data_IF_818872299092
#
_entry.id   IF_818872299092
#
_cell.length_a   1.000
_cell.length_b   1.000
_cell.length_c   1.000
_cell.angle_alpha   90.00
_cell.angle_beta   90.00
_cell.angle_gamma   90.00
#
_symmetry.space_group_name_H-M   'P 1'
#
loop_
_entity.id
_entity.type
_entity.pdbx_description
1 polymer ?
#
# COMPACT_ATOMS: atom_id res chain seq x y z
N UNK A 1 36.39 22.23 64.70
CA UNK A 1 34.71 21.53 64.98
C UNK A 1 34.16 23.00 64.25
N UNK A 2 33.18 22.29 62.67
CA UNK A 2 33.44 21.12 62.45
C UNK A 2 33.55 21.54 60.95
N UNK A 3 33.70 20.34 60.34
CA UNK A 3 33.60 20.41 58.66
C UNK A 3 31.84 19.56 58.71
N UNK A 4 31.57 20.04 57.44
CA UNK A 4 30.23 19.11 56.77
C UNK A 4 30.52 19.00 55.35
N UNK A 5 30.47 17.93 54.92
CA UNK A 5 30.73 17.56 53.53
C UNK A 5 29.65 17.13 52.71
N UNK A 6 30.17 17.94 51.03
CA UNK A 6 29.52 17.09 50.11
C UNK A 6 28.34 16.45 49.62
N UNK A 7 27.25 17.58 49.20
CA UNK A 7 26.58 17.35 48.09
C UNK A 7 26.70 16.45 47.27
N UNK A 8 26.50 14.76 47.10
CA UNK A 8 26.75 14.04 46.01
C UNK A 8 25.53 14.06 45.07
N UNK A 9 26.02 14.40 43.55
CA UNK A 9 25.07 14.40 42.23
C UNK A 9 24.51 13.47 42.31
N UNK A 10 22.83 13.05 42.37
CA UNK A 10 22.46 11.67 42.35
C UNK A 10 21.84 12.07 40.34
N UNK A 11 22.78 12.04 39.31
CA UNK A 11 22.01 12.28 38.47
C UNK A 11 22.62 11.16 36.96
N UNK A 12 22.74 10.25 37.75
CA UNK A 12 23.70 8.88 36.98
C UNK A 12 22.67 7.95 36.85
N UNK A 13 21.46 7.71 37.16
CA UNK A 13 20.88 6.31 37.25
C UNK A 13 19.25 6.93 36.18
N UNK A 14 19.67 8.49 35.76
CA UNK A 14 18.22 8.56 34.67
C UNK A 14 18.76 8.21 33.31
N UNK A 15 20.11 8.09 32.89
CA UNK A 15 20.95 7.92 31.69
C UNK A 15 20.88 6.62 31.13
N UNK A 16 20.99 5.36 32.13
CA UNK A 16 20.52 4.25 31.69
C UNK A 16 19.36 3.82 31.23
N UNK A 17 18.19 4.06 31.54
CA UNK A 17 17.44 4.20 31.54
C UNK A 17 16.37 4.72 30.26
N UNK A 18 17.10 6.09 30.10
CA UNK A 18 16.98 6.49 28.61
C UNK A 18 17.48 5.57 27.44
N UNK A 19 18.51 4.85 27.67
CA UNK A 19 19.22 4.33 26.49
C UNK A 19 18.36 2.83 26.61
N UNK A 20 18.01 2.00 27.50
CA UNK A 20 16.71 1.11 27.17
C UNK A 20 15.80 0.97 26.55
N UNK A 21 15.42 2.49 26.96
CA UNK A 21 13.89 2.59 26.18
C UNK A 21 13.96 3.16 24.29
N UNK A 22 15.63 3.69 24.15
CA UNK A 22 15.73 3.43 22.69
C UNK A 22 15.49 2.28 21.88
N UNK A 23 16.10 1.15 22.50
CA UNK A 23 16.47 -0.36 22.07
C UNK A 23 15.31 -0.72 21.89
N UNK A 24 13.97 -0.36 22.07
CA UNK A 24 12.42 -1.16 22.05
C UNK A 24 12.01 -1.42 21.12
N UNK A 25 12.53 -0.24 19.82
CA UNK A 25 11.70 0.04 18.95
C UNK A 25 12.37 0.04 17.67
N UNK A 26 12.78 -1.32 17.01
CA UNK A 26 13.20 -1.95 15.84
C UNK A 26 11.78 -2.11 15.02
N UNK A 27 10.99 -1.24 14.63
CA UNK A 27 10.40 -1.11 13.67
C UNK A 27 11.43 -2.31 12.28
N UNK A 28 10.66 -3.83 12.46
CA UNK A 28 11.36 -4.71 11.67
C UNK A 28 10.49 -4.92 10.06
N UNK A 29 10.93 -3.59 9.83
CA UNK A 29 9.91 -3.45 8.12
C UNK A 29 10.00 -4.90 7.44
N UNK A 30 9.15 -4.79 6.43
CA UNK A 30 9.08 -6.29 5.80
C UNK A 30 10.27 -6.25 4.76
N UNK A 31 10.48 -7.59 4.76
CA UNK A 31 11.44 -7.78 3.45
C UNK A 31 10.98 -7.55 2.32
N UNK A 32 11.97 -6.38 0.83
CA UNK A 32 11.63 -6.31 0.02
C UNK A 32 10.53 -7.23 -0.51
N UNK A 33 10.03 -6.95 -1.49
CA UNK A 33 8.98 -7.86 -2.71
C UNK A 33 9.76 -8.17 -3.48
N UNK A 34 10.89 -7.15 -4.04
CA UNK A 34 11.91 -7.87 -4.74
C UNK A 34 12.91 -6.54 -4.62
N UNK A 35 14.00 -7.30 -5.48
CA UNK A 35 15.50 -6.14 -5.04
C UNK A 35 15.81 -5.77 -3.74
N UNK A 36 15.98 -6.93 -3.12
CA UNK A 36 16.41 -7.09 -1.57
C UNK A 36 18.05 -6.54 -1.82
N UNK A 37 18.55 -6.02 -1.20
CA UNK A 37 19.60 -5.58 -1.08
C UNK A 37 20.68 -6.49 -0.99
N UNK A 38 20.07 -7.72 0.37
CA UNK A 38 20.70 -8.23 0.83
C UNK A 38 21.18 -9.59 -0.30
N UNK A 39 20.58 -9.69 -1.03
CA UNK A 39 20.47 -10.60 -2.55
C UNK A 39 21.30 -10.38 -3.37
N UNK A 40 22.44 -11.12 -3.23
CA UNK A 40 23.47 -11.22 -3.98
C UNK A 40 23.49 -11.40 -5.76
N UNK A 41 22.15 -12.27 -6.07
CA UNK A 41 22.30 -12.48 -7.21
C UNK A 41 21.34 -11.31 -7.83
N UNK A 42 20.30 -10.47 -7.44
CA UNK A 42 19.40 -9.64 -7.65
C UNK A 42 19.83 -8.12 -7.63
N UNK A 43 20.41 -8.05 -6.56
CA UNK A 43 20.47 -6.27 -5.97
C UNK A 43 21.27 -5.66 -7.11
N UNK A 44 22.01 -6.25 -7.81
CA UNK A 44 23.01 -5.66 -8.43
C UNK A 44 22.18 -5.66 -10.58
N UNK A 45 21.12 -6.44 -10.49
CA UNK A 45 20.33 -6.17 -12.01
C UNK A 45 19.91 -5.05 -12.52
N UNK A 46 19.70 -4.80 -13.43
CA UNK A 46 19.23 -3.63 -14.53
C UNK A 46 18.08 -2.86 -14.05
N UNK A 47 17.46 -3.99 -13.78
CA UNK A 47 15.77 -4.49 -13.04
C UNK A 47 15.18 -3.47 -11.89
N UNK A 48 16.53 -3.73 -11.02
CA UNK A 48 16.85 -3.05 -9.22
C UNK A 48 17.39 -1.61 -9.18
N UNK A 49 18.10 -0.88 -10.13
CA UNK A 49 18.59 0.35 -10.65
C UNK A 49 17.44 1.41 -10.61
N UNK A 50 17.25 1.75 -9.47
CA UNK A 50 16.00 2.55 -9.63
C UNK A 50 16.50 3.86 -10.42
N UNK A 51 17.88 4.26 -10.51
CA UNK A 51 18.23 5.53 -11.49
C UNK A 51 17.94 5.32 -12.93
N UNK A 52 17.46 3.76 -13.59
CA UNK A 52 17.08 3.47 -14.92
C UNK A 52 15.47 3.97 -15.19
N UNK A 53 15.64 3.74 -15.96
CA UNK A 53 14.08 4.64 -16.52
C UNK A 53 13.15 3.36 -16.26
N UNK A 54 12.04 3.38 -15.90
CA UNK A 54 10.74 2.37 -15.80
C UNK A 54 11.04 1.42 -16.95
N UNK A 55 10.34 1.82 -18.21
CA UNK A 55 11.14 0.91 -19.38
C UNK A 55 11.67 0.24 -19.32
N UNK A 56 13.23 0.72 -19.18
CA UNK A 56 14.62 0.42 -19.54
C UNK A 56 14.46 -0.93 -18.20
N UNK A 57 14.13 -0.71 -16.70
CA UNK A 57 14.05 -1.51 -16.06
C UNK A 57 13.03 -2.80 -16.18
N UNK A 58 12.18 -2.37 -16.41
CA UNK A 58 10.68 -3.37 -17.00
C UNK A 58 11.25 -4.48 -17.94
N UNK A 59 11.81 -4.10 -19.74
CA UNK A 59 12.77 -4.05 -20.60
C UNK A 59 13.49 -5.70 -19.80
N UNK A 60 14.49 -5.10 -18.78
CA UNK A 60 15.43 -6.05 -18.52
C UNK A 60 14.37 -7.09 -17.53
N UNK A 61 13.49 -6.98 -16.62
CA UNK A 61 12.69 -7.93 -15.86
C UNK A 61 12.50 -8.90 -17.00
N UNK A 62 11.43 -8.45 -18.08
CA UNK A 62 10.83 -9.09 -18.99
C UNK A 62 11.52 -9.80 -19.71
N UNK A 63 12.74 -9.35 -20.13
CA UNK A 63 13.70 -10.16 -20.79
C UNK A 63 14.35 -11.26 -20.31
N UNK A 64 14.34 -11.07 -18.83
CA UNK A 64 15.07 -12.11 -17.83
C UNK A 64 14.09 -13.13 -17.79
N UNK A 65 12.77 -13.25 -18.12
CA UNK A 65 11.92 -14.01 -17.67
C UNK A 65 11.48 -15.59 -18.66
N UNK A 66 11.68 -16.40 -17.80
CA UNK A 66 11.81 -17.64 -19.17
C UNK A 66 9.99 -17.74 -19.32
N UNK A 67 9.52 -18.25 -20.82
CA UNK A 67 8.52 -18.49 -20.62
C UNK A 67 7.73 -18.69 -19.74
N UNK A 68 7.70 -19.99 -19.35
CA UNK A 68 6.92 -20.60 -18.08
C UNK A 68 6.70 -19.63 -17.18
N UNK A 69 7.56 -19.04 -16.52
CA UNK A 69 7.71 -17.88 -15.97
C UNK A 69 6.62 -17.03 -15.58
N UNK A 70 6.67 -16.33 -17.13
CA UNK A 70 5.86 -15.44 -18.04
C UNK A 70 4.19 -15.94 -17.64
N UNK A 71 3.76 -17.27 -18.31
CA UNK A 71 2.50 -17.80 -18.16
C UNK A 71 2.09 -17.72 -16.64
N UNK A 72 3.11 -18.29 -15.69
CA UNK A 72 2.92 -17.95 -14.73
C UNK A 72 2.47 -16.75 -13.70
N UNK A 73 3.05 -15.45 -14.33
CA UNK A 73 2.27 -14.24 -13.56
C UNK A 73 1.21 -13.57 -14.36
N UNK A 74 0.61 -14.44 -15.52
CA UNK A 74 -0.75 -14.02 -16.00
C UNK A 74 -1.88 -14.13 -15.32
N UNK A 75 -2.19 -14.22 -14.05
CA UNK A 75 -3.15 -14.84 -13.13
C UNK A 75 -3.08 -14.02 -11.96
N UNK A 76 -4.05 -13.74 -11.38
CA UNK A 76 -3.88 -12.59 -9.91
C UNK A 76 -3.08 -12.93 -8.91
N UNK A 77 -3.02 -14.48 -8.71
CA UNK A 77 -2.05 -14.78 -7.68
C UNK A 77 -0.22 -15.40 -8.24
N UNK A 78 -0.07 -14.48 -8.86
CA UNK A 78 1.20 -14.78 -9.43
C UNK A 78 2.37 -15.38 -8.97
N UNK A 79 2.79 -16.17 -9.20
CA UNK A 79 3.85 -17.19 -8.97
C UNK A 79 5.46 -16.74 -8.48
N UNK A 80 5.88 -16.65 -7.27
CA UNK A 80 7.58 -16.35 -7.57
C UNK A 80 8.57 -16.94 -8.62
N UNK A 81 9.52 -15.54 -8.24
CA UNK A 81 10.40 -16.14 -9.40
C UNK A 81 11.52 -16.22 -8.43
N UNK A 82 11.94 -17.20 -7.86
CA UNK A 82 12.91 -17.42 -7.00
C UNK A 82 14.34 -17.55 -7.78
N UNK A 83 14.71 -17.99 -8.90
CA UNK A 83 16.18 -17.52 -9.60
C UNK A 83 16.37 -16.08 -9.40
N UNK A 84 15.51 -15.20 -10.07
CA UNK A 84 15.32 -13.77 -9.71
C UNK A 84 15.33 -12.88 -8.08
N UNK A 85 14.69 -13.67 -7.26
CA UNK A 85 14.56 -13.31 -5.66
C UNK A 85 13.60 -12.46 -5.75
N UNK A 86 12.30 -12.66 -6.80
CA UNK A 86 11.03 -11.87 -7.04
C UNK A 86 9.86 -12.93 -6.12
N UNK A 87 9.34 -12.16 -4.95
CA UNK A 87 8.17 -13.05 -4.42
C UNK A 87 7.06 -13.29 -5.24
N UNK A 88 5.97 -13.96 -4.85
CA UNK A 88 4.70 -14.35 -5.39
C UNK A 88 4.22 -13.11 -4.77
N UNK A 89 3.21 -12.42 -5.99
CA UNK A 89 2.11 -11.64 -5.65
C UNK A 89 0.90 -11.64 -6.22
N UNK A 90 0.12 -11.04 -5.44
CA UNK A 90 -1.36 -11.14 -5.23
C UNK A 90 -1.95 -9.80 -6.03
N UNK A 91 -2.22 -9.77 -7.05
CA UNK A 91 -2.82 -8.70 -7.44
C UNK A 91 -4.34 -8.27 -7.00
N UNK A 92 -4.91 -9.19 -6.49
CA UNK A 92 -6.22 -8.93 -5.98
C UNK A 92 -6.59 -8.59 -4.85
N UNK A 93 -6.83 -7.16 -5.15
CA UNK A 93 -6.85 -6.59 -3.32
C UNK A 93 -8.56 -5.47 -4.06
N UNK A 94 -9.06 -5.17 -3.06
CA UNK A 94 -10.45 -4.29 -3.30
C UNK A 94 -10.44 -3.26 -2.16
N UNK A 95 -10.55 -2.26 -2.60
CA UNK A 95 -10.49 -0.57 -2.04
C UNK A 95 -11.53 0.05 -2.33
N UNK A 96 -13.39 -0.64 -2.57
CA UNK A 96 -14.22 0.43 -3.01
C UNK A 96 -14.39 1.49 -2.47
N UNK A 97 -14.53 1.25 -1.35
CA UNK A 97 -15.05 2.15 -0.37
C UNK A 97 -14.40 2.26 1.05
N UNK A 98 -13.09 2.11 0.97
CA UNK A 98 -11.95 1.30 2.35
C UNK A 98 -10.83 0.35 1.66
N UNK A 99 -10.00 0.05 2.43
CA UNK A 99 -9.54 -1.31 1.86
C UNK A 99 -10.29 -2.42 3.21
N UNK A 100 -10.14 -3.21 2.05
CA UNK A 100 -11.09 -4.36 2.25
C UNK A 100 -10.71 -5.73 2.28
N UNK A 101 -10.94 -7.04 3.18
CA UNK A 101 -10.17 -8.49 2.99
C UNK A 101 -11.30 -9.06 2.04
N UNK A 102 -11.62 -8.58 1.47
CA UNK A 102 -12.20 -9.20 0.22
C UNK A 102 -11.38 -9.95 -0.55
N UNK A 103 -11.72 -11.10 -1.25
CA UNK A 103 -10.32 -11.83 -1.68
C UNK A 103 -9.19 -12.44 -1.35
N UNK A 104 -8.14 -12.62 -1.62
CA UNK A 104 -6.74 -12.69 -1.07
C UNK A 104 -5.44 -12.18 -0.86
N UNK A 105 -5.80 -10.56 -1.65
CA UNK A 105 -4.76 -9.34 -1.20
C UNK A 105 -4.59 -9.09 0.18
N UNK A 106 -5.45 -9.07 0.75
CA UNK A 106 -5.47 -8.11 1.83
C UNK A 106 -6.27 -8.92 3.03
N UNK A 107 -5.59 -9.06 4.28
CA UNK A 107 -5.82 -9.83 5.29
C UNK A 107 -5.79 -8.63 6.78
N UNK A 108 -7.10 -8.81 7.29
CA UNK A 108 -7.52 -7.88 8.27
C UNK A 108 -6.86 -9.16 9.57
N UNK A 109 -6.41 -8.41 10.93
CA UNK A 109 -6.49 -9.56 11.49
C UNK A 109 -4.69 -8.52 12.59
N UNK A 110 -3.96 -9.13 13.97
CA UNK A 110 -3.46 -8.56 14.50
C UNK A 110 -3.27 -7.60 14.41
N UNK A 111 -2.31 -6.76 14.33
CA UNK A 111 -1.94 -5.29 13.98
C UNK A 111 -2.38 -4.93 13.10
N UNK A 112 -3.42 -5.93 12.43
CA UNK A 112 -4.12 -4.57 10.76
C UNK A 112 -5.77 -5.16 11.28
N UNK A 113 -6.56 -4.73 12.51
CA UNK A 113 -7.59 -5.43 12.57
C UNK A 113 -8.87 -5.32 11.65
N UNK A 114 -8.51 -4.22 11.24
CA UNK A 114 -9.38 -3.76 10.17
C UNK A 114 -8.75 -2.67 9.73
N UNK A 115 -9.89 -1.45 8.36
CA UNK A 115 -9.91 -0.15 7.86
C UNK A 115 -10.70 0.24 8.10
N UNK A 116 -10.73 1.48 7.74
CA UNK A 116 -11.85 2.62 7.50
C UNK A 116 -12.55 2.73 6.43
N UNK A 117 -13.92 2.17 6.91
CA UNK A 117 -15.32 1.76 6.21
C UNK A 117 -15.55 3.13 5.67
N UNK A 118 -15.58 3.70 4.81
CA UNK A 118 -16.42 4.84 4.36
C UNK A 118 -17.78 4.73 4.03
N UNK A 119 -18.53 5.57 3.67
CA UNK A 119 -19.86 5.23 2.88
C UNK A 119 -19.54 4.72 1.92
N UNK A 120 -20.89 3.84 1.10
CA UNK A 120 -20.92 3.29 -0.18
C UNK A 120 -20.79 4.17 -1.76
N UNK A 121 -19.98 4.23 -2.51
CA UNK A 121 -19.50 4.94 -3.28
C UNK A 121 -21.27 5.64 -3.86
N UNK A 122 -22.19 4.94 -3.88
CA UNK A 122 -23.72 6.22 -4.78
C UNK A 122 -23.62 7.22 -3.51
N UNK A 123 -23.41 6.79 -2.12
CA UNK A 123 -23.34 8.12 -1.02
C UNK A 123 -22.91 9.10 -1.14
N UNK A 124 -21.54 7.95 -1.16
CA UNK A 124 -20.53 9.60 -1.15
C UNK A 124 -20.76 10.74 -2.74
N UNK A 125 -21.18 9.78 -3.64
CA UNK A 125 -20.94 10.28 -5.33
C UNK A 125 -22.06 11.35 -4.89
N UNK A 126 -23.53 11.29 -3.73
CA UNK A 126 -24.36 12.14 -3.57
C UNK A 126 -23.72 13.31 -3.05
N UNK A 127 -23.15 13.88 -2.73
CA UNK A 127 -21.94 14.87 -2.25
C UNK A 127 -21.95 15.77 -2.94
N UNK A 128 -21.67 15.32 -4.53
CA UNK A 128 -21.18 16.22 -5.75
C UNK A 128 -19.76 16.91 -5.47
N UNK A 129 -18.82 16.57 -4.50
CA UNK A 129 -17.63 17.04 -3.91
C UNK A 129 -16.68 15.99 -3.95
N UNK A 130 -15.62 16.59 -5.44
CA UNK A 130 -14.77 16.18 -5.88
C UNK A 130 -13.34 15.73 -5.27
N UNK A 131 -13.03 17.21 -4.01
CA UNK A 131 -11.93 16.95 -2.94
C UNK A 131 -12.27 16.22 -2.14
N UNK A 132 -13.82 15.77 -1.31
CA UNK A 132 -14.10 14.78 -0.91
C UNK A 132 -14.02 13.39 -1.03
N UNK A 133 -14.11 12.88 -2.80
CA UNK A 133 -13.71 11.68 -2.98
C UNK A 133 -11.68 11.68 -3.50
N UNK A 134 -11.50 12.67 -3.72
CA UNK A 134 -9.53 12.44 -3.31
C UNK A 134 -9.23 12.43 -2.27
N UNK A 135 -9.85 12.84 -1.24
CA UNK A 135 -9.60 13.05 0.34
C UNK A 135 -9.92 11.16 0.60
N UNK A 136 -10.82 10.62 0.53
CA UNK A 136 -10.95 9.70 0.82
C UNK A 136 -10.29 8.31 0.02
N UNK A 137 -10.00 8.69 -1.10
CA UNK A 137 -8.95 7.84 -1.68
C UNK A 137 -7.74 8.14 -0.79
N UNK A 138 -7.02 9.11 -0.64
CA UNK A 138 -6.12 9.55 0.14
C UNK A 138 -5.68 8.74 1.21
N UNK A 139 -7.10 8.69 2.24
CA UNK A 139 -7.01 7.85 3.11
C UNK A 139 -6.79 6.61 3.21
N UNK A 140 -7.33 5.85 1.88
CA UNK A 140 -7.48 4.52 1.53
C UNK A 140 -5.95 4.30 0.54
N UNK A 141 -5.51 5.08 0.21
CA UNK A 141 -3.95 4.74 -0.02
C UNK A 141 -3.22 4.69 0.78
N UNK A 142 -3.09 5.54 2.08
CA UNK A 142 -2.36 5.19 3.07
C UNK A 142 -2.37 4.25 4.24
N UNK A 143 -3.47 3.58 4.24
CA UNK A 143 -3.99 2.31 5.08
C UNK A 143 -3.46 1.19 3.82
N UNK A 144 -4.04 1.28 3.08
CA UNK A 144 -3.28 -0.06 1.90
C UNK A 144 -2.07 0.19 2.16
N UNK A 145 -1.05 1.15 2.19
CA UNK A 145 0.23 0.91 2.36
C UNK A 145 1.23 0.81 3.98
N UNK A 146 0.27 1.25 4.46
CA UNK A 146 0.61 1.15 5.91
C UNK A 146 0.50 -0.60 5.98
N UNK A 147 -0.79 -1.46 5.61
CA UNK A 147 -1.06 -2.89 5.36
C UNK A 147 0.09 -3.59 4.83
N UNK A 148 0.75 -3.02 3.56
CA UNK A 148 1.61 -3.37 2.49
C UNK A 148 2.89 -3.59 3.31
N UNK A 149 3.23 -2.80 4.21
CA UNK A 149 4.52 -2.51 5.09
C UNK A 149 4.40 -3.50 6.16
N UNK A 150 2.99 -3.77 6.60
CA UNK A 150 3.17 -4.71 7.36
C UNK A 150 2.98 -6.25 6.85
N UNK A 151 3.18 -6.14 5.51
CA UNK A 151 2.99 -7.76 4.70
C UNK A 151 1.99 -8.25 4.82
N UNK A 152 0.40 -7.36 5.42
CA UNK A 152 -0.69 -8.10 5.15
C UNK A 152 -1.45 -7.86 3.96
N UNK A 153 -0.86 -7.15 2.87
CA UNK A 153 -1.66 -6.19 1.46
C UNK A 153 -0.67 -6.67 0.15
N UNK A 154 -1.09 -6.14 -1.00
CA UNK A 154 -0.56 -5.89 -2.28
C UNK A 154 -0.58 -4.61 -1.76
N UNK A 155 -0.29 -4.12 -3.45
CA UNK A 155 -0.64 -2.49 -3.65
C UNK A 155 -1.04 -1.99 -4.87
N UNK A 156 -1.87 -3.15 -5.61
CA UNK A 156 -2.94 -3.10 -6.37
C UNK A 156 -4.40 -3.30 -6.38
N UNK A 157 -5.24 -2.25 -5.96
CA UNK A 157 -7.08 -2.36 -5.75
C UNK A 157 -7.70 -2.26 -6.99
N UNK A 158 -8.59 -3.27 -7.19
CA UNK A 158 -9.50 -3.19 -8.32
C UNK A 158 -10.61 -2.38 -8.00
N UNK A 159 -10.34 -1.12 -7.88
CA UNK A 159 -11.35 -0.32 -7.43
C UNK A 159 -10.69 1.25 -7.96
N UNK A 160 -11.59 2.30 -8.52
CA UNK A 160 -13.57 2.49 -8.16
C UNK A 160 -14.25 1.49 -9.12
N UNK A 161 -15.40 1.30 -9.39
CA UNK A 161 -16.26 1.05 -9.75
C UNK A 161 -17.11 1.89 -10.66
N UNK A 162 -16.99 1.92 -11.65
CA UNK A 162 -17.41 3.20 -12.68
C UNK A 162 -18.33 2.76 -13.49
N UNK A 163 -19.08 1.69 -14.09
CA UNK A 163 -20.05 1.37 -14.31
C UNK A 163 -21.18 2.42 -14.22
N UNK A 164 -22.26 2.80 -14.94
CA UNK A 164 -23.18 3.40 -15.29
C UNK A 164 -24.14 2.57 -14.53
N UNK A 165 -25.12 2.89 -13.58
CA UNK A 165 -26.53 2.61 -12.47
C UNK A 165 -27.24 3.23 -13.69
N UNK A 166 -27.26 2.38 -15.48
CA UNK A 166 -28.56 1.80 -15.73
C UNK A 166 -29.70 2.01 -15.61
N UNK A 167 -29.52 0.34 -15.28
CA UNK A 167 -31.08 -0.81 -15.12
C UNK A 167 -31.05 -0.13 -13.12
N UNK A 168 -32.30 0.31 -12.45
CA UNK A 168 -32.07 0.68 -11.19
C UNK A 168 -32.83 -0.82 -10.31
N UNK A 169 -32.44 -1.96 -10.76
CA UNK A 169 -32.52 -3.36 -10.75
C UNK A 169 -31.44 -3.58 -10.60
N UNK A 170 -30.38 -3.15 -11.23
CA UNK A 170 -28.44 -3.71 -10.82
C UNK A 170 -28.39 -3.79 -9.44
N UNK A 171 -28.49 -4.81 -9.05
CA UNK A 171 -28.07 -5.05 -7.79
C UNK A 171 -26.20 -4.54 -7.05
N UNK A 172 -25.86 -4.59 -7.84
CA UNK A 172 -24.09 -3.56 -7.57
C UNK A 172 -24.47 -2.17 -8.19
N UNK A 173 -25.71 -1.74 -8.17
CA UNK A 173 -25.50 0.22 -8.43
C UNK A 173 -25.11 1.00 -7.26
N UNK A 174 -25.41 -0.05 -6.21
CA UNK A 174 -25.07 0.95 -5.06
C UNK A 174 -23.27 1.25 -4.91
N UNK A 175 -22.44 0.27 -5.77
CA UNK A 175 -21.19 0.32 -5.65
C UNK A 175 -20.92 1.47 -6.78
N UNK A 176 -21.88 2.20 -7.56
CA UNK A 176 -21.10 2.76 -8.65
C UNK A 176 -21.78 4.51 -8.81
N UNK A 177 -21.29 5.72 -9.01
CA UNK A 177 -21.23 6.97 -8.74
C UNK A 177 -22.71 7.64 -9.08
N UNK A 178 -23.82 6.48 -9.57
CA UNK A 178 -24.98 6.77 -10.20
C UNK A 178 -24.75 6.54 -11.81
N UNK A 179 -26.08 7.06 -12.09
CA UNK A 179 -26.76 6.84 -13.70
C UNK A 179 -25.50 7.80 -14.51
N UNK A 180 -25.11 9.11 -13.85
CA UNK A 180 -25.12 9.82 -15.19
C UNK A 180 -23.20 9.92 -15.19
N UNK A 181 -23.05 10.06 -16.61
CA UNK A 181 -21.60 9.22 -16.97
C UNK A 181 -20.40 11.03 -16.18
N UNK A 182 -20.88 11.86 -16.73
CA UNK A 182 -20.06 12.98 -16.33
C UNK A 182 -19.49 12.89 -14.80
N UNK A 183 -21.14 12.74 -13.92
CA UNK A 183 -20.30 12.70 -11.98
C UNK A 183 -19.83 10.94 -12.13
N UNK A 184 -19.78 10.02 -12.93
CA UNK A 184 -19.13 8.90 -12.61
C UNK A 184 -17.76 9.38 -13.12
N UNK A 185 -17.27 9.94 -14.07
CA UNK A 185 -15.91 10.58 -14.78
C UNK A 185 -15.27 11.32 -13.73
N UNK A 186 -16.20 12.17 -13.11
CA UNK A 186 -15.16 12.98 -12.21
C UNK A 186 -15.26 12.54 -10.99
N UNK A 187 -16.06 11.35 -10.32
CA UNK A 187 -15.59 10.29 -9.13
C UNK A 187 -14.43 9.97 -9.44
N UNK A 188 -14.54 9.16 -10.72
CA UNK A 188 -13.07 8.36 -10.98
C UNK A 188 -11.77 9.17 -10.93
N UNK A 189 -11.88 9.96 -11.70
CA UNK A 189 -10.86 10.79 -11.62
C UNK A 189 -10.34 11.19 -10.34
N UNK A 190 -11.30 11.88 -9.67
CA UNK A 190 -10.72 12.32 -8.33
C UNK A 190 -10.65 10.98 -7.21
N UNK A 191 -11.00 9.77 -6.90
CA UNK A 191 -10.80 8.95 -6.11
C UNK A 191 -9.73 8.29 -6.63
N UNK A 192 -9.12 8.00 -8.07
CA UNK A 192 -7.82 7.64 -8.74
C UNK A 192 -6.65 8.17 -8.11
N UNK A 193 -7.07 9.28 -8.27
CA UNK A 193 -5.89 10.83 -7.88
C UNK A 193 -5.58 10.31 -6.49
N UNK A 194 -6.40 10.26 -5.76
CA UNK A 194 -6.26 10.11 -3.99
C UNK A 194 -5.35 8.52 -4.03
N UNK A 195 -5.68 7.49 -4.50
CA UNK A 195 -5.09 6.40 -4.27
C UNK A 195 -3.83 5.98 -4.78
N UNK A 196 -3.43 6.60 -6.25
CA UNK A 196 -2.44 6.56 -6.87
C UNK A 196 -1.73 7.87 -6.19
N UNK A 197 -1.53 8.82 -5.42
CA UNK A 197 -1.08 10.20 -4.84
C UNK A 197 -0.71 10.28 -6.00
N UNK A 198 -0.10 11.69 -6.34
CA UNK A 198 0.62 12.74 -7.18
C UNK A 198 1.75 12.33 -7.56
N UNK A 199 2.14 12.21 -8.15
CA UNK A 199 3.46 11.62 -9.23
C UNK A 199 4.79 12.53 -8.52
N UNK A 200 3.88 13.69 -8.12
CA UNK A 200 5.32 15.01 -7.99
C UNK A 200 5.75 14.68 -6.17
N UNK A 201 4.93 13.79 -5.51
CA UNK A 201 5.88 13.48 -3.75
C UNK A 201 6.67 12.40 -3.44
N UNK A 202 7.13 12.03 -4.60
CA UNK A 202 7.98 10.99 -4.85
C UNK A 202 9.43 11.17 -5.48
N UNK A 203 9.78 12.31 -4.96
CA UNK A 203 11.83 12.39 -5.19
C UNK A 203 12.43 11.96 -3.98
#
# INVERSE_FOLDING_TARGET
>A
MDHNPLKKNSSYIHIPLLLLLLLAFTCESRAPFACDPSNSVSKNMPFCRVSLHIRDRVGDLIGRLTLQEKIRSLVNNAAPVDRLGIKGYEWWSEALHGVSNTGPGVKFGGEFPGATSFPQVITTAASFNSSLWEAIGQVVSDEARAMYNGGVAGLTYWSPNVNIFRDPRWGRGQETPGEDPTLAASYAASYVAGLQGNAAAGN
#
